data_IF_114825435741
#
_entry.id   IF_114825435741
#
_cell.length_a   1.000
_cell.length_b   1.000
_cell.length_c   1.000
_cell.angle_alpha   90.00
_cell.angle_beta   90.00
_cell.angle_gamma   90.00
#
_symmetry.space_group_name_H-M   'P 1'
#
loop_
_entity.id
_entity.type
_entity.pdbx_description
1 polymer ?
#
# COMPACT_ATOMS: atom_id res chain seq x y z
N UNK A 1 47.53 41.34 -46.99
CA UNK A 1 47.77 40.81 -45.29
C UNK A 1 46.48 40.73 -44.21
N UNK A 2 45.58 41.00 -45.28
CA UNK A 2 44.12 40.62 -43.83
C UNK A 2 43.55 39.15 -43.93
N UNK A 3 44.16 38.58 -44.65
CA UNK A 3 43.84 36.75 -45.28
C UNK A 3 44.15 35.94 -43.95
N UNK A 4 45.56 36.60 -43.46
CA UNK A 4 46.27 35.46 -42.86
C UNK A 4 45.79 35.64 -41.17
N UNK A 5 45.42 37.11 -40.89
CA UNK A 5 44.78 37.11 -39.48
C UNK A 5 43.73 36.91 -39.42
N UNK A 6 42.80 36.39 -40.79
CA UNK A 6 40.90 35.69 -40.50
C UNK A 6 41.62 34.66 -40.05
N UNK A 7 42.33 34.00 -40.81
CA UNK A 7 42.62 32.12 -40.93
C UNK A 7 43.05 31.96 -39.31
N UNK A 8 43.81 32.68 -39.04
CA UNK A 8 44.69 32.24 -37.11
C UNK A 8 43.27 32.57 -36.34
N UNK A 9 42.45 33.63 -36.70
CA UNK A 9 41.49 33.39 -35.56
C UNK A 9 40.68 32.23 -36.07
N UNK A 10 40.12 31.49 -36.93
CA UNK A 10 39.42 31.05 -37.36
C UNK A 10 40.10 29.44 -37.01
N UNK A 11 41.34 29.21 -36.45
CA UNK A 11 42.10 28.20 -36.12
C UNK A 11 41.80 28.25 -34.37
N UNK A 12 41.70 29.15 -33.73
CA UNK A 12 41.90 29.60 -32.70
C UNK A 12 40.46 29.24 -31.76
N UNK A 13 39.49 29.56 -32.96
CA UNK A 13 38.01 29.30 -32.22
C UNK A 13 37.68 27.96 -32.77
N UNK A 14 38.70 27.05 -33.78
CA UNK A 14 38.48 25.66 -34.22
C UNK A 14 38.99 24.91 -32.53
N UNK A 15 40.14 25.04 -32.54
CA UNK A 15 40.63 24.56 -31.28
C UNK A 15 39.69 24.86 -29.95
N UNK A 16 39.19 25.94 -29.31
CA UNK A 16 38.55 26.30 -28.59
C UNK A 16 37.29 25.39 -28.55
N UNK A 17 36.30 25.20 -29.77
CA UNK A 17 35.77 24.46 -30.08
C UNK A 17 35.65 22.74 -29.73
N UNK A 18 37.26 22.79 -30.57
CA UNK A 18 37.61 21.30 -29.98
C UNK A 18 38.03 20.75 -29.11
N UNK A 19 38.35 21.44 -27.87
CA UNK A 19 38.49 21.91 -26.39
C UNK A 19 37.54 21.77 -25.44
N UNK A 20 36.28 22.73 -26.14
CA UNK A 20 34.96 22.19 -25.21
C UNK A 20 34.26 20.61 -25.76
N UNK A 21 34.19 20.40 -27.02
CA UNK A 21 33.73 19.33 -27.14
C UNK A 21 34.53 18.02 -26.37
N UNK A 22 36.08 18.27 -26.54
CA UNK A 22 36.77 17.38 -25.73
C UNK A 22 36.49 17.08 -24.40
N UNK A 23 36.14 18.20 -24.07
CA UNK A 23 36.03 18.66 -22.39
C UNK A 23 34.69 18.09 -22.19
N UNK A 24 33.57 18.30 -23.13
CA UNK A 24 32.61 17.61 -22.73
C UNK A 24 32.62 16.30 -23.20
N UNK A 25 33.21 15.76 -24.05
CA UNK A 25 33.49 14.49 -24.19
C UNK A 25 33.67 13.68 -22.94
N UNK A 26 34.93 14.06 -21.98
CA UNK A 26 35.79 13.74 -21.11
C UNK A 26 35.35 13.72 -19.90
N UNK A 27 34.31 15.25 -19.80
CA UNK A 27 33.36 15.15 -18.54
C UNK A 27 32.00 14.82 -18.24
N UNK A 28 31.45 14.45 -19.78
CA UNK A 28 30.25 13.57 -19.84
C UNK A 28 30.81 12.49 -19.41
N UNK A 29 30.55 11.60 -18.35
CA UNK A 29 30.55 10.47 -17.93
C UNK A 29 30.15 10.03 -18.98
N UNK A 30 31.39 8.99 -19.81
CA UNK A 30 30.79 7.45 -20.66
C UNK A 30 29.57 7.40 -19.93
N UNK A 31 28.68 7.36 -19.95
CA UNK A 31 27.08 6.25 -19.87
C UNK A 31 27.28 4.91 -19.92
N UNK A 32 28.67 4.22 -19.56
CA UNK A 32 29.15 2.63 -20.31
C UNK A 32 27.52 1.90 -19.72
N UNK A 33 27.29 1.57 -20.55
CA UNK A 33 25.76 1.22 -20.47
C UNK A 33 26.16 -0.17 -19.73
N UNK A 34 25.79 0.12 -18.10
CA UNK A 34 25.67 -0.28 -17.40
C UNK A 34 24.24 -1.18 -17.00
N UNK A 35 24.20 -1.82 -17.50
CA UNK A 35 22.97 -2.39 -18.10
C UNK A 35 22.02 -2.77 -17.02
N UNK A 36 21.24 -1.55 -16.57
CA UNK A 36 20.32 -1.48 -15.13
C UNK A 36 19.20 -2.47 -15.51
N UNK A 37 19.10 -2.90 -13.99
CA UNK A 37 18.11 -4.14 -14.03
C UNK A 37 16.84 -4.10 -14.42
N UNK A 38 15.92 -4.88 -15.04
CA UNK A 38 14.99 -4.74 -15.35
C UNK A 38 13.95 -4.93 -13.94
N UNK A 39 14.08 -5.42 -12.79
CA UNK A 39 13.49 -5.58 -12.03
C UNK A 39 14.25 -5.25 -10.76
N UNK A 40 13.75 -4.45 -9.42
CA UNK A 40 14.15 -3.87 -7.87
C UNK A 40 14.36 -4.88 -7.41
N UNK A 41 13.86 -6.27 -7.49
CA UNK A 41 13.91 -7.57 -6.94
C UNK A 41 13.96 -8.88 -7.42
N UNK A 42 14.91 -9.49 -7.44
CA UNK A 42 15.58 -11.02 -7.90
C UNK A 42 13.94 -11.87 -7.20
N UNK A 43 13.12 -11.29 -7.05
CA UNK A 43 11.47 -12.21 -6.68
C UNK A 43 10.47 -12.21 -7.74
N UNK A 44 10.09 -12.92 -7.59
CA UNK A 44 8.48 -12.82 -8.36
C UNK A 44 7.15 -12.26 -7.37
N UNK A 45 7.27 -10.66 -7.66
CA UNK A 45 6.51 -10.21 -6.74
C UNK A 45 4.97 -10.39 -6.78
N UNK A 46 4.56 -10.81 -8.08
CA UNK A 46 2.54 -11.60 -8.17
C UNK A 46 2.94 -12.59 -7.60
N UNK A 47 3.89 -13.30 -7.01
CA UNK A 47 4.27 -14.18 -6.12
C UNK A 47 4.34 -14.63 -5.08
N UNK A 48 4.78 -13.41 -4.45
CA UNK A 48 5.07 -13.35 -3.16
C UNK A 48 4.10 -13.93 -1.73
N UNK A 49 4.57 -14.67 -0.99
CA UNK A 49 3.75 -15.44 0.09
C UNK A 49 4.13 -13.91 1.49
N UNK A 50 4.92 -13.43 1.61
CA UNK A 50 5.09 -12.13 2.48
C UNK A 50 5.54 -11.15 2.34
N UNK A 51 4.82 -10.06 3.11
CA UNK A 51 5.47 -8.22 2.99
C UNK A 51 5.79 -8.12 4.64
N UNK A 52 7.05 -6.89 4.30
CA UNK A 52 7.36 -6.42 5.17
C UNK A 52 8.16 -5.42 5.16
N UNK A 53 7.22 -3.83 5.32
CA UNK A 53 7.56 -2.75 4.95
C UNK A 53 7.40 -1.82 6.86
N UNK A 54 9.20 -1.94 7.01
CA UNK A 54 9.64 -1.51 7.92
C UNK A 54 9.66 0.64 7.54
N UNK A 55 9.22 1.58 8.29
CA UNK A 55 9.47 3.17 8.32
C UNK A 55 9.86 3.40 9.48
N UNK A 56 9.68 4.75 9.20
CA UNK A 56 10.47 5.47 10.90
C UNK A 56 8.80 5.51 11.67
N UNK A 57 7.55 4.99 11.04
CA UNK A 57 6.64 5.03 11.68
C UNK A 57 5.80 3.75 12.37
N UNK A 58 6.63 2.58 11.92
CA UNK A 58 6.62 1.79 12.70
C UNK A 58 6.70 0.31 11.54
N UNK A 59 6.54 -0.99 12.06
CA UNK A 59 6.81 -1.75 11.10
C UNK A 59 5.36 -2.60 11.02
N UNK A 60 5.07 -2.75 9.69
CA UNK A 60 3.75 -3.40 9.09
C UNK A 60 4.63 -4.71 8.48
N UNK A 61 3.82 -5.93 8.93
CA UNK A 61 3.74 -7.35 8.62
C UNK A 61 2.85 -8.18 8.27
N UNK A 62 2.99 -7.85 6.65
CA UNK A 62 2.07 -9.27 6.21
C UNK A 62 2.14 -10.19 5.63
N UNK A 63 1.29 -11.39 5.52
CA UNK A 63 1.26 -12.75 5.17
C UNK A 63 0.22 -13.35 3.78
N UNK A 64 0.36 -13.69 3.17
CA UNK A 64 -0.71 -14.36 2.36
C UNK A 64 -1.00 -15.61 3.05
N UNK A 65 -2.47 -15.77 3.30
CA UNK A 65 -3.24 -16.99 3.78
C UNK A 65 -3.69 -17.28 2.81
N UNK A 66 -4.40 -18.40 1.98
CA UNK A 66 -5.28 -18.89 1.76
C UNK A 66 -5.69 -18.01 0.46
N UNK A 67 -4.58 -17.11 -0.08
CA UNK A 67 -4.67 -16.37 -1.59
C UNK A 67 -4.66 -15.18 -1.03
N UNK A 68 -5.25 -14.79 0.58
CA UNK A 68 -5.75 -13.31 0.82
C UNK A 68 -4.56 -12.66 1.16
N UNK A 69 -4.45 -11.53 1.92
CA UNK A 69 -3.03 -10.86 2.95
C UNK A 69 -4.18 -10.66 4.13
N UNK A 70 -3.43 -10.91 4.88
CA UNK A 70 -3.56 -10.55 6.19
C UNK A 70 -2.45 -9.70 7.45
N UNK A 71 -2.50 -8.73 7.71
CA UNK A 71 -1.26 -8.18 8.31
C UNK A 71 -1.60 -9.10 10.05
N UNK A 72 -0.38 -9.27 10.11
CA UNK A 72 0.43 -10.39 11.46
C UNK A 72 1.29 -9.34 12.46
N UNK A 73 1.28 -8.34 12.05
CA UNK A 73 2.14 -6.95 12.57
C UNK A 73 1.90 -5.67 12.28
N UNK A 74 1.56 -5.22 13.54
CA UNK A 74 1.08 -5.08 14.70
C UNK A 74 0.37 -5.93 15.95
N UNK A 75 -0.58 -6.20 14.93
CA UNK A 75 -1.60 -7.40 15.85
C UNK A 75 -2.07 -8.05 13.96
N UNK A 76 -2.78 -9.10 14.33
CA UNK A 76 -3.62 -9.99 13.31
C UNK A 76 -4.61 -8.99 13.01
N UNK A 77 -4.87 -8.86 11.72
CA UNK A 77 -6.05 -7.84 11.02
C UNK A 77 -5.77 -8.17 10.03
N UNK A 78 -7.63 -7.91 9.35
CA UNK A 78 -7.73 -7.73 7.87
C UNK A 78 -6.73 -6.86 6.86
N UNK A 79 -6.40 -7.50 5.56
CA UNK A 79 -5.35 -6.55 4.81
C UNK A 79 -6.31 -6.69 3.73
N UNK A 80 -6.00 -5.33 3.57
CA UNK A 80 -6.60 -5.12 1.70
C UNK A 80 -5.43 -5.38 1.19
N UNK A 81 -5.80 -6.54 0.70
CA UNK A 81 -4.97 -7.58 -0.64
C UNK A 81 -4.73 -6.32 -1.62
N UNK A 82 -5.68 -6.25 -2.22
CA UNK A 82 -5.63 -5.07 -4.25
C UNK A 82 -4.68 -4.19 -3.48
N UNK A 83 -4.33 -3.51 -2.03
CA UNK A 83 -3.62 -2.31 -2.16
C UNK A 83 -1.91 -3.14 -1.96
N UNK A 84 -2.05 -3.94 -1.01
CA UNK A 84 -0.70 -4.92 -1.39
C UNK A 84 -0.12 -5.18 -2.36
N UNK A 85 -1.05 -5.81 -3.15
CA UNK A 85 -0.60 -6.48 -4.37
C UNK A 85 -0.48 -5.32 -5.36
N UNK A 86 -1.03 -4.07 -5.28
CA UNK A 86 -0.90 -2.63 -6.04
C UNK A 86 0.74 -2.40 -5.64
N UNK A 87 0.47 -2.38 -4.54
CA UNK A 87 2.29 -2.00 -4.23
C UNK A 87 3.31 -2.43 -4.70
N UNK A 88 3.00 -4.29 -4.23
CA UNK A 88 4.01 -5.03 -4.82
C UNK A 88 4.19 -5.37 -6.43
N UNK A 89 2.92 -4.70 -6.85
CA UNK A 89 3.36 -4.68 -8.88
C UNK A 89 4.38 -2.70 -8.83
N UNK A 90 3.97 -1.94 -8.08
CA UNK A 90 4.67 -0.35 -8.09
C UNK A 90 6.09 -0.62 -7.89
N UNK A 91 6.25 -1.65 -7.57
CA UNK A 91 7.77 -2.15 -7.15
C UNK A 91 8.57 -2.88 -7.99
N UNK A 92 7.72 -3.51 -8.82
CA UNK A 92 7.80 -4.62 -9.47
C UNK A 92 8.05 -3.67 -10.70
N UNK A 93 7.67 -2.86 -11.40
CA UNK A 93 7.47 -2.03 -12.61
C UNK A 93 8.53 -0.75 -12.30
N UNK A 94 8.85 -0.41 -10.96
CA UNK A 94 9.87 0.56 -10.81
C UNK A 94 11.23 1.19 -11.94
N UNK A 95 11.00 1.92 -12.49
CA UNK A 95 11.87 2.32 -13.72
C UNK A 95 13.35 2.53 -12.22
N UNK A 96 14.66 1.80 -12.65
CA UNK A 96 15.38 2.28 -12.84
C UNK A 96 16.25 3.20 -13.86
N UNK A 97 16.51 4.81 -13.23
CA UNK A 97 16.77 5.51 -13.86
C UNK A 97 18.42 5.61 -13.74
N UNK A 98 19.37 5.43 -12.81
CA UNK A 98 20.86 5.49 -12.51
C UNK A 98 20.85 4.44 -11.69
N UNK A 99 22.52 3.85 -11.83
CA UNK A 99 23.23 3.00 -10.73
C UNK A 99 24.62 3.90 -10.31
N UNK A 100 24.78 4.11 -8.74
CA UNK A 100 25.49 4.19 -8.45
C UNK A 100 26.91 3.54 -7.94
N UNK A 101 27.79 3.01 -8.71
CA UNK A 101 28.81 1.48 -8.33
C UNK A 101 29.42 1.89 -6.84
N UNK A 102 29.84 0.57 -6.33
CA UNK A 102 30.91 1.11 -5.51
C UNK A 102 32.04 1.81 -5.18
N UNK A 103 32.40 1.85 -6.85
CA UNK A 103 33.77 1.95 -7.12
C UNK A 103 33.85 3.45 -7.74
N UNK A 104 32.76 3.91 -7.94
CA UNK A 104 32.46 5.56 -8.27
C UNK A 104 31.72 6.37 -7.13
N UNK A 105 31.42 5.46 -6.05
CA UNK A 105 31.11 6.06 -4.74
C UNK A 105 32.00 6.42 -3.50
N UNK A 106 33.12 5.65 -3.84
CA UNK A 106 34.53 5.65 -3.51
C UNK A 106 35.53 6.58 -4.26
N UNK A 107 35.56 6.57 -5.58
CA UNK A 107 36.00 7.71 -5.88
C UNK A 107 35.32 9.38 -5.59
N UNK A 108 34.49 9.24 -5.14
CA UNK A 108 33.47 10.44 -4.89
C UNK A 108 34.07 11.08 -3.41
N UNK A 109 34.48 10.04 -2.34
CA UNK A 109 34.33 10.23 -1.19
C UNK A 109 33.42 10.21 -0.39
N UNK A 110 32.03 9.96 -0.65
CA UNK A 110 30.91 9.76 -0.12
C UNK A 110 30.73 7.96 0.32
N UNK A 111 29.73 8.02 1.28
CA UNK A 111 29.61 7.04 1.84
C UNK A 111 28.09 6.34 2.09
N UNK A 112 27.48 5.91 2.73
CA UNK A 112 25.85 5.05 2.60
C UNK A 112 25.30 5.96 3.38
N UNK A 113 25.72 6.56 4.54
CA UNK A 113 24.75 8.10 5.12
C UNK A 113 24.26 9.30 3.80
N UNK A 114 25.61 9.57 3.21
CA UNK A 114 25.50 10.68 2.42
C UNK A 114 24.11 10.48 1.17
N UNK A 115 23.59 9.20 0.98
CA UNK A 115 22.25 9.02 0.40
C UNK A 115 21.11 8.57 0.94
N UNK A 116 21.29 8.73 2.54
CA UNK A 116 20.71 8.57 3.47
C UNK A 116 19.81 7.22 3.73
N UNK A 117 20.87 6.04 3.10
CA UNK A 117 20.84 4.62 3.62
C UNK A 117 21.63 4.14 5.10
N UNK A 118 21.65 5.21 5.81
CA UNK A 118 22.56 4.72 7.19
C UNK A 118 21.89 5.94 8.42
N UNK A 119 20.61 5.70 9.06
CA UNK A 119 19.55 4.41 8.66
C UNK A 119 18.48 5.23 7.53
N UNK A 120 18.21 3.37 6.97
CA UNK A 120 17.33 4.25 5.14
C UNK A 120 16.31 4.77 6.39
N UNK A 121 15.33 5.20 5.18
CA UNK A 121 14.21 6.07 5.29
C UNK A 121 12.84 5.03 5.66
N UNK A 122 13.17 3.88 4.57
CA UNK A 122 12.09 2.34 4.56
C UNK A 122 12.90 0.99 4.22
N UNK A 123 12.55 0.19 4.63
CA UNK A 123 13.21 -0.92 4.30
C UNK A 123 11.61 -2.01 3.76
N UNK A 124 11.45 -2.64 2.85
CA UNK A 124 10.72 -3.23 2.22
C UNK A 124 11.50 -5.05 2.08
N UNK A 125 10.71 -5.75 2.95
CA UNK A 125 11.20 -7.34 2.82
C UNK A 125 10.11 -8.00 1.91
N UNK A 126 10.26 -8.45 1.44
CA UNK A 126 9.60 -9.21 0.35
C UNK A 126 10.09 -11.13 -0.13
N UNK A 127 8.87 -11.91 0.73
CA UNK A 127 9.16 -13.35 0.81
C UNK A 127 8.07 -14.39 -0.56
N UNK A 128 8.99 -15.08 -0.69
CA UNK A 128 8.52 -15.86 -1.77
C UNK A 128 8.93 -17.40 -1.58
N UNK A 129 8.47 -17.74 -0.89
CA UNK A 129 8.62 -19.21 -0.46
C UNK A 129 9.80 -19.09 0.41
N UNK A 130 10.82 -19.90 -0.16
CA UNK A 130 11.73 -20.18 0.86
C UNK A 130 13.45 -18.75 0.07
N UNK A 131 13.03 -17.85 -0.85
CA UNK A 131 13.89 -16.81 -0.88
C UNK A 131 12.75 -15.27 -0.61
N UNK A 132 13.86 -14.68 0.13
CA UNK A 132 13.75 -13.58 0.58
C UNK A 132 14.33 -12.27 -0.19
N UNK A 133 14.19 -11.21 -0.73
CA UNK A 133 14.57 -9.88 -0.96
C UNK A 133 14.37 -9.11 -0.26
N UNK A 134 15.54 -7.80 -0.16
CA UNK A 134 15.16 -6.71 0.35
C UNK A 134 15.65 -5.54 -0.08
N UNK A 135 14.72 -4.43 -0.10
CA UNK A 135 14.77 -3.46 -0.83
C UNK A 135 14.90 -2.27 0.20
N UNK A 136 16.12 -1.54 0.65
CA UNK A 136 16.19 -0.57 1.38
C UNK A 136 15.95 0.99 0.72
N UNK A 137 14.91 2.16 1.12
CA UNK A 137 14.80 3.37 0.25
C UNK A 137 16.03 4.31 1.12
N UNK A 138 16.34 5.21 0.32
CA UNK A 138 17.34 6.09 1.19
C UNK A 138 16.04 7.75 0.83
N UNK A 139 17.58 8.55 0.74
CA UNK A 139 17.25 9.68 0.34
C UNK A 139 16.67 10.08 -0.85
N UNK A 140 16.39 11.61 -0.90
CA UNK A 140 15.69 11.90 -2.42
C UNK A 140 16.98 12.48 -3.19
N UNK A 141 16.75 12.02 -4.48
CA UNK A 141 17.74 12.23 -5.16
C UNK A 141 18.09 13.71 -5.98
N UNK A 142 19.10 14.17 -6.28
CA UNK A 142 18.62 15.63 -7.53
C UNK A 142 18.11 15.40 -8.11
N UNK A 143 17.00 16.61 -7.95
CA UNK A 143 16.13 17.38 -8.90
C UNK A 143 14.39 16.54 -8.16
N UNK A 144 14.64 15.92 -7.28
CA UNK A 144 13.13 15.58 -6.55
C UNK A 144 12.87 14.80 -6.93
N UNK A 145 12.55 14.04 -8.01
CA UNK A 145 11.58 13.09 -8.62
C UNK A 145 12.02 11.65 -8.67
N UNK A 146 13.13 11.34 -7.76
CA UNK A 146 13.41 9.99 -7.67
C UNK A 146 14.00 10.09 -6.28
N UNK A 147 14.05 8.30 -5.60
CA UNK A 147 15.09 8.37 -4.23
C UNK A 147 16.28 7.24 -4.85
N UNK A 148 17.07 6.88 -3.80
CA UNK A 148 18.44 6.15 -3.71
C UNK A 148 17.40 5.10 -3.07
N UNK A 149 18.16 3.84 -3.32
CA UNK A 149 17.76 2.17 -3.41
C UNK A 149 18.85 1.26 -3.19
N UNK A 150 18.87 0.16 -2.72
CA UNK A 150 19.73 -0.31 -2.10
C UNK A 150 19.40 -1.79 -1.93
N UNK A 151 19.38 -2.56 -2.77
CA UNK A 151 18.72 -4.15 -2.79
C UNK A 151 19.59 -5.32 -2.05
N UNK A 152 19.19 -5.69 -1.06
CA UNK A 152 19.65 -6.39 -0.18
C UNK A 152 20.99 -6.19 0.34
N UNK A 153 22.08 -6.94 0.36
CA UNK A 153 23.14 -6.56 0.73
C UNK A 153 24.42 -6.29 -0.16
N UNK A 154 23.70 -6.05 -1.28
CA UNK A 154 24.52 -4.89 -2.67
C UNK A 154 24.86 -4.11 -2.27
N UNK A 155 26.63 -3.85 -2.82
CA UNK A 155 27.10 -2.79 -2.40
C UNK A 155 26.83 -1.02 -3.69
N UNK A 156 26.21 -1.25 -4.22
CA UNK A 156 25.48 -0.81 -5.31
C UNK A 156 24.19 -0.15 -5.48
N UNK A 157 24.05 1.57 -5.48
CA UNK A 157 23.28 2.28 -4.94
C UNK A 157 22.82 2.57 -6.46
N UNK A 158 21.01 2.32 -6.52
CA UNK A 158 20.10 2.83 -7.31
C UNK A 158 19.49 3.85 -7.23
N UNK A 159 19.11 4.53 -8.78
CA UNK A 159 18.53 5.48 -8.45
C UNK A 159 17.20 5.25 -8.78
N UNK A 160 16.13 5.42 -8.27
CA UNK A 160 14.67 4.64 -8.65
C UNK A 160 13.55 6.26 -8.44
N UNK A 161 12.46 5.90 -9.52
CA UNK A 161 11.23 6.81 -9.42
C UNK A 161 10.80 6.81 -8.21
N UNK A 162 10.50 8.22 -7.54
CA UNK A 162 10.03 8.47 -6.11
C UNK A 162 8.64 7.96 -5.87
N UNK A 163 7.95 7.26 -6.82
CA UNK A 163 6.78 6.40 -6.71
C UNK A 163 6.78 5.62 -6.14
N UNK A 164 7.89 4.54 -5.94
CA UNK A 164 7.94 3.66 -5.14
C UNK A 164 7.67 3.99 -3.62
N UNK A 165 8.56 5.42 -3.20
CA UNK A 165 8.59 5.30 -1.82
C UNK A 165 7.05 6.23 -1.74
N UNK A 166 6.38 6.95 -2.31
CA UNK A 166 5.16 7.55 -2.14
C UNK A 166 4.42 6.39 -1.73
N UNK A 167 4.46 4.76 -2.52
CA UNK A 167 3.43 4.18 -2.67
C UNK A 167 3.40 3.29 -1.40
N UNK A 168 4.33 4.06 0.19
CA UNK A 168 4.57 3.08 0.71
C UNK A 168 3.20 3.43 1.86
N UNK A 169 2.83 2.81 3.11
CA UNK A 169 2.07 2.75 3.83
C UNK A 169 2.67 3.88 4.69
N UNK A 170 1.77 4.78 5.32
CA UNK A 170 2.28 5.48 6.22
C UNK A 170 1.82 5.18 7.63
N UNK A 171 0.49 4.49 7.70
CA UNK A 171 0.13 3.64 8.80
C UNK A 171 -0.18 2.43 8.53
N UNK A 172 -0.66 1.44 9.36
CA UNK A 172 -1.08 0.33 9.51
C UNK A 172 -2.30 0.04 8.49
N UNK A 173 -3.20 1.15 9.06
CA UNK A 173 -4.54 1.13 8.31
C UNK A 173 -4.61 1.73 7.39
N UNK A 174 -3.74 2.09 6.43
CA UNK A 174 -3.87 2.37 5.09
C UNK A 174 -3.47 0.86 4.49
N UNK A 175 -3.11 -0.60 5.15
CA UNK A 175 -3.61 -1.72 4.44
C UNK A 175 -4.42 -2.49 4.92
N UNK A 176 -5.10 -1.83 5.94
CA UNK A 176 -6.54 -2.62 6.46
C UNK A 176 -7.20 -2.56 5.89
N UNK A 177 -8.08 -4.11 5.26
CA UNK A 177 -9.50 -3.80 5.05
C UNK A 177 -10.82 -2.77 5.27
N UNK A 178 -11.01 -1.97 4.70
CA UNK A 178 -11.87 -1.50 5.28
C UNK A 178 -13.76 -1.57 4.78
N UNK A 179 -13.76 -3.07 4.60
CA UNK A 179 -15.08 -3.63 3.75
C UNK A 179 -15.76 -3.64 5.50
N UNK A 180 -16.87 -3.20 5.72
CA UNK A 180 -17.70 -2.82 7.11
C UNK A 180 -17.95 -4.69 7.58
N UNK A 181 -18.75 -5.33 6.49
CA UNK A 181 -19.33 -6.48 6.29
C UNK A 181 -18.53 -7.14 5.72
N UNK A 182 -18.56 -8.82 6.06
CA UNK A 182 -17.71 -9.86 5.35
C UNK A 182 -18.64 -10.97 4.90
N UNK A 183 -20.13 -10.79 4.66
CA UNK A 183 -20.76 -11.49 4.01
C UNK A 183 -21.14 -10.77 2.56
N UNK A 184 -21.62 -11.53 1.53
CA UNK A 184 -22.59 -11.23 0.42
C UNK A 184 -23.80 -11.06 0.78
N UNK A 185 -24.16 -9.78 0.52
CA UNK A 185 -26.02 -9.62 0.63
C UNK A 185 -26.90 -10.46 0.33
N UNK A 186 -26.00 -12.01 -0.43
CA UNK A 186 -27.20 -12.28 -0.74
C UNK A 186 -27.47 -13.40 0.10
N UNK A 187 -26.16 -13.94 1.22
CA UNK A 187 -26.37 -14.54 2.09
C UNK A 187 -27.54 -14.08 3.07
N UNK A 188 -27.79 -12.98 3.02
CA UNK A 188 -28.84 -12.15 4.36
C UNK A 188 -30.17 -12.76 3.80
N UNK A 189 -30.63 -13.80 4.91
CA UNK A 189 -32.47 -13.83 5.15
C UNK A 189 -32.72 -13.18 5.78
N UNK A 190 -32.55 -12.93 7.06
CA UNK A 190 -33.01 -11.56 7.72
C UNK A 190 -32.47 -10.30 8.16
N UNK A 191 -33.78 -9.07 8.21
CA UNK A 191 -32.77 -8.09 8.85
C UNK A 191 -33.72 -7.43 9.91
N UNK A 192 -33.08 -7.04 11.15
CA UNK A 192 -34.06 -6.84 12.00
C UNK A 192 -33.49 -5.18 12.40
N UNK A 193 -34.09 -4.00 12.01
CA UNK A 193 -34.01 -2.75 12.35
C UNK A 193 -34.85 -2.43 13.60
N UNK A 194 -33.56 -1.56 14.29
CA UNK A 194 -34.59 -1.32 15.75
C UNK A 194 -34.11 0.16 15.70
N UNK A 195 -35.10 0.89 16.25
CA UNK A 195 -34.94 2.46 16.64
C UNK A 195 -35.64 2.69 17.96
N UNK A 196 -34.95 3.16 19.07
CA UNK A 196 -35.45 3.42 20.63
C UNK A 196 -37.08 4.60 19.89
N UNK A 197 -38.00 3.92 20.61
CA UNK A 197 -39.31 4.75 20.57
C UNK A 197 -39.69 4.48 19.01
N UNK A 198 -39.23 3.91 18.36
CA UNK A 198 -39.72 3.64 16.69
C UNK A 198 -40.56 2.11 16.12
N UNK A 199 -40.43 1.37 17.09
CA UNK A 199 -40.79 0.26 17.45
C UNK A 199 -39.66 -0.56 16.35
N UNK A 200 -39.71 -1.95 16.28
CA UNK A 200 -38.91 -2.88 15.37
C UNK A 200 -39.15 -3.00 13.71
N UNK A 201 -38.77 -3.09 12.86
CA UNK A 201 -38.96 -3.20 11.26
C UNK A 201 -38.00 -4.88 11.65
N UNK A 202 -39.29 -5.94 10.99
CA UNK A 202 -37.89 -7.09 10.89
C UNK A 202 -38.33 -7.36 8.92
N UNK A 203 -37.56 -7.97 8.39
CA UNK A 203 -37.35 -7.81 7.26
C UNK A 203 -37.20 -9.39 6.84
N UNK A 204 -37.87 -10.24 6.63
CA UNK A 204 -37.41 -11.85 6.05
C UNK A 204 -37.48 -12.38 4.62
N UNK A 205 -36.92 -12.99 4.31
CA UNK A 205 -36.30 -13.45 2.50
C UNK A 205 -36.55 -14.93 2.37
N UNK A 206 -38.13 -14.74 1.64
CA UNK A 206 -38.30 -16.47 1.18
C UNK A 206 -38.19 -16.78 0.01
N UNK A 207 -38.05 -17.81 -0.65
CA UNK A 207 -37.98 -18.30 -2.28
C UNK A 207 -37.21 -16.65 -2.95
N UNK A 208 -36.43 -15.57 -2.79
CA UNK A 208 -36.03 -14.68 -3.37
C UNK A 208 -36.82 -13.67 -3.30
N UNK A 209 -37.52 -13.90 -2.82
CA UNK A 209 -38.57 -11.95 -2.37
C UNK A 209 -38.61 -11.66 -0.88
N UNK A 210 -38.96 -10.50 -0.84
CA UNK A 210 -38.51 -9.88 0.92
C UNK A 210 -39.71 -9.54 1.13
N UNK A 211 -40.12 -9.92 2.30
CA UNK A 211 -41.61 -9.05 3.34
C UNK A 211 -40.90 -9.08 4.35
N UNK A 212 -41.96 -8.21 4.72
CA UNK A 212 -41.80 -7.53 6.01
C UNK A 212 -42.62 -8.32 6.96
N UNK A 213 -42.13 -8.35 8.41
CA UNK A 213 -42.58 -9.93 8.92
C UNK A 213 -43.06 -9.11 10.52
N UNK A 214 -42.17 -7.34 10.60
CA UNK A 214 -43.29 -6.49 11.72
C UNK A 214 -42.75 -5.56 11.32
N UNK A 215 -43.56 -4.35 11.75
CA UNK A 215 -44.66 -4.39 12.79
C UNK A 215 -45.98 -5.26 12.07
N UNK A 216 -46.01 -5.16 10.84
CA UNK A 216 -47.24 -5.81 10.26
C UNK A 216 -46.58 -6.98 9.43
N UNK A 217 -47.42 -7.77 8.85
CA UNK A 217 -46.76 -8.77 7.73
C UNK A 217 -47.35 -8.16 6.33
N UNK A 218 -46.33 -8.47 6.01
CA UNK A 218 -47.13 -7.01 4.11
C UNK A 218 -45.40 -7.39 3.46
N UNK A 219 -45.59 -7.38 2.05
CA UNK A 219 -44.68 -7.19 0.90
C UNK A 219 -43.59 -5.93 1.45
N UNK A 220 -42.22 -6.52 0.70
CA UNK A 220 -41.43 -5.28 1.10
C UNK A 220 -41.23 -4.79 -0.09
N UNK A 221 -40.95 -3.10 -0.22
CA UNK A 221 -40.60 -2.87 -1.82
C UNK A 221 -39.23 -3.36 -1.99
N UNK A 222 -38.99 -4.13 -3.37
CA UNK A 222 -37.81 -4.41 -3.54
C UNK A 222 -37.05 -3.85 -4.24
N UNK A 223 -37.33 -2.34 -4.22
CA UNK A 223 -36.23 -1.07 -4.49
C UNK A 223 -36.02 -0.74 -3.39
N UNK A 224 -36.43 -1.06 -2.21
CA UNK A 224 -35.92 -0.51 -0.92
C UNK A 224 -34.60 -0.95 -0.55
N UNK A 225 -35.21 -2.39 -0.25
CA UNK A 225 -34.49 -3.59 0.24
C UNK A 225 -33.50 -3.42 -1.12
N UNK A 226 -33.19 -3.99 -2.02
CA UNK A 226 -31.81 -3.50 -3.04
C UNK A 226 -31.27 -2.76 -2.35
N UNK A 227 -31.62 -1.25 -2.46
CA UNK A 227 -30.99 -0.13 -2.25
C UNK A 227 -30.37 -0.20 -0.39
N UNK A 228 -31.00 -0.77 0.42
CA UNK A 228 -30.25 -1.48 2.02
C UNK A 228 -29.15 -2.23 1.78
N UNK A 229 -29.73 -3.42 0.77
CA UNK A 229 -28.70 -4.53 0.85
C UNK A 229 -27.32 -3.98 -0.17
N UNK A 230 -27.55 -3.05 -0.85
CA UNK A 230 -26.00 -2.49 -1.22
C UNK A 230 -25.40 -1.34 -0.55
N UNK A 231 -26.26 -0.61 -0.10
CA UNK A 231 -25.83 0.39 1.31
C UNK A 231 -24.76 -0.40 2.29
N UNK A 232 -25.14 -1.57 2.87
CA UNK A 232 -24.58 -2.63 3.78
C UNK A 232 -23.19 -3.03 3.05
N UNK A 233 -23.41 -3.67 1.81
CA UNK A 233 -22.19 -4.22 0.97
C UNK A 233 -20.92 -3.05 0.65
N UNK A 234 -21.78 -1.90 -0.04
CA UNK A 234 -20.86 -0.91 -0.23
C UNK A 234 -20.38 0.01 1.08
N UNK A 235 -21.15 -0.25 2.24
CA UNK A 235 -20.19 0.19 3.54
C UNK A 235 -18.67 0.43 3.84
N UNK A 236 -18.24 1.02 3.99
CA UNK A 236 -16.50 1.41 3.89
C UNK A 236 -16.60 1.95 5.33
N UNK A 237 -15.26 1.54 6.19
CA UNK A 237 -14.85 2.11 6.94
C UNK A 237 -13.89 2.93 6.97
N UNK A 238 -14.69 4.47 7.11
CA UNK A 238 -13.71 5.73 6.80
C UNK A 238 -12.49 6.42 7.70
N UNK A 239 -12.80 5.66 9.06
CA UNK A 239 -12.02 5.97 10.49
C UNK A 239 -11.19 4.48 11.15
N UNK A 240 -10.03 3.94 11.21
CA UNK A 240 -10.36 3.20 12.47
C UNK A 240 -10.04 4.47 13.89
N UNK A 241 -10.94 4.30 14.72
CA UNK A 241 -11.00 5.14 16.16
C UNK A 241 -9.72 4.52 16.81
N UNK A 242 -9.76 2.90 17.09
CA UNK A 242 -8.73 2.60 18.00
C UNK A 242 -7.74 1.99 17.13
N UNK A 243 -6.31 2.04 17.81
CA UNK A 243 -5.11 2.06 17.60
C UNK A 243 -5.18 0.04 17.82
N UNK A 244 -4.06 -0.40 16.68
CA UNK A 244 -3.75 -1.52 16.80
C UNK A 244 -2.99 -1.98 17.42
N UNK A 245 -3.15 -2.38 18.44
CA UNK A 245 -2.38 -2.98 20.40
C UNK A 245 -2.57 -3.86 19.83
N UNK A 246 -1.17 -4.87 20.08
CA UNK A 246 -1.16 -5.98 19.74
C UNK A 246 -1.47 -6.78 21.11
N UNK A 247 -2.16 -5.87 21.97
CA UNK A 247 -2.18 -6.71 23.41
C UNK A 247 -3.93 -6.60 23.24
N UNK A 248 -4.67 -6.70 22.02
CA UNK A 248 -6.24 -6.63 22.49
C UNK A 248 -6.70 -7.76 21.65
N UNK A 249 -6.80 -8.86 22.77
CA UNK A 249 -7.43 -9.93 22.30
C UNK A 249 -8.57 -9.38 21.99
N UNK A 250 -9.95 -10.15 21.72
CA UNK A 250 -11.36 -9.84 21.29
C UNK A 250 -11.94 -10.37 23.37
N UNK A 251 -11.35 -10.59 24.37
CA UNK A 251 -11.40 -10.39 25.37
C UNK A 251 -10.95 -9.45 25.78
N UNK A 252 -10.19 -8.01 25.28
CA UNK A 252 -9.68 -6.55 25.86
C UNK A 252 -10.52 -5.75 25.08
N UNK A 253 -11.72 -5.85 24.86
CA UNK A 253 -12.55 -5.07 24.43
C UNK A 253 -13.29 -4.56 25.79
N UNK A 254 -12.71 -3.27 25.91
CA UNK A 254 -12.87 -3.30 27.10
C UNK A 254 -14.91 -2.62 27.52
N UNK A 255 -15.79 -3.34 28.08
CA UNK A 255 -16.79 -2.93 27.98
C UNK A 255 -17.49 -1.61 28.09
N UNK A 256 -18.27 -1.44 26.88
CA UNK A 256 -18.47 0.12 27.38
C UNK A 256 -17.14 1.27 26.09
N UNK A 257 -16.69 0.52 25.56
CA UNK A 257 -15.41 1.85 24.53
C UNK A 257 -16.90 1.81 23.59
N UNK A 258 -17.55 1.14 23.36
CA UNK A 258 -18.66 1.43 21.83
C UNK A 258 -20.02 2.78 22.62
N UNK A 259 -19.84 2.58 24.00
CA UNK A 259 -20.80 3.52 24.64
C UNK A 259 -20.00 5.05 24.80
N UNK A 260 -18.99 5.07 24.72
CA UNK A 260 -18.29 6.41 24.37
C UNK A 260 -18.57 6.68 23.27
N UNK A 261 -18.60 5.69 22.25
CA UNK A 261 -18.90 6.16 20.98
C UNK A 261 -20.44 6.10 20.74
N UNK A 262 -21.37 6.05 21.52
CA UNK A 262 -22.92 5.85 21.39
C UNK A 262 -23.20 4.45 21.04
N UNK A 263 -22.63 3.29 20.76
CA UNK A 263 -22.72 2.42 20.43
C UNK A 263 -23.37 1.29 21.50
N UNK A 264 -23.67 1.61 22.84
CA UNK A 264 -24.63 1.14 23.40
C UNK A 264 -25.31 0.08 23.40
N UNK A 265 -26.03 -1.34 22.86
CA UNK A 265 -26.88 -1.75 22.30
C UNK A 265 -28.37 -1.50 22.88
N UNK A 266 -28.29 -1.16 24.08
CA UNK A 266 -29.41 -0.36 24.46
C UNK A 266 -30.02 1.08 24.24
N UNK A 267 -28.36 2.02 23.92
CA UNK A 267 -28.58 3.38 23.78
C UNK A 267 -28.50 4.04 22.26
N UNK A 268 -28.10 2.63 21.29
CA UNK A 268 -27.65 3.36 20.14
C UNK A 268 -29.10 3.53 19.27
N UNK A 269 -28.89 4.81 18.59
CA UNK A 269 -29.84 5.39 17.98
C UNK A 269 -30.55 4.80 16.87
N UNK A 270 -29.86 3.81 16.34
CA UNK A 270 -30.19 2.68 15.15
C UNK A 270 -29.03 1.34 15.58
N UNK A 271 -29.79 0.18 15.48
CA UNK A 271 -29.33 -1.00 15.81
C UNK A 271 -30.04 -1.72 14.63
N UNK A 272 -29.16 -2.72 13.57
CA UNK A 272 -29.18 -3.04 12.35
C UNK A 272 -28.23 -4.99 12.49
N UNK A 273 -29.48 -5.80 12.45
CA UNK A 273 -29.04 -7.26 13.02
C UNK A 273 -29.29 -8.08 11.43
N UNK A 274 -28.62 -8.85 11.26
CA UNK A 274 -28.37 -9.14 9.37
C UNK A 274 -28.28 -10.61 10.16
N UNK A 275 -29.07 -11.69 9.85
CA UNK A 275 -29.33 -13.21 9.62
C UNK A 275 -28.59 -13.63 8.44
N UNK A 276 -27.35 -14.30 8.82
CA UNK A 276 -27.36 -15.15 7.77
C UNK A 276 -27.69 -16.69 7.14
N UNK A 277 -27.73 -17.05 5.90
CA UNK A 277 -28.32 -18.21 5.46
C UNK A 277 -27.62 -19.54 6.16
N UNK A 278 -25.89 -19.55 6.74
CA UNK A 278 -25.27 -20.37 7.37
C UNK A 278 -25.53 -20.11 8.68
N UNK A 279 -25.88 -19.43 9.69
CA UNK A 279 -26.64 -19.99 10.73
C UNK A 279 -28.61 -19.81 10.82
N UNK A 280 -28.90 -19.92 10.21
CA UNK A 280 -30.27 -20.73 10.26
C UNK A 280 -30.39 -22.01 9.74
N UNK A 281 -29.44 -22.85 9.42
CA UNK A 281 -29.18 -24.32 9.17
C UNK A 281 -28.71 -24.94 10.20
N UNK A 282 -28.59 -24.78 11.62
CA UNK A 282 -27.50 -24.98 12.80
C UNK A 282 -29.33 -24.97 13.99
N UNK A 283 -30.00 -24.49 14.01
CA UNK A 283 -31.38 -24.96 14.51
C UNK A 283 -32.10 -26.09 14.51
#
# INVERSE_FOLDING_TARGET
MLARQTTFRLFILLLALGAVAWFETRMLPTTGLTRLPASLLPVDLAKASGLQVETTNGVIQCRRVQGRWRIERPALMRADSMRIDFLLEKIARAAVRDKVTLRQRKARGLDLEDYGLVPPRAVINVAQGASEAALRLGGDAPGGGAVFAMMGASSDIYVVDRGVFDALPVSVDDFRDRALVQFPAADIRAVEIRRPGKGVVKLERDNGAWSMTAPYAMAASAEAVKALMAAVENAAIEKFVHAASSRASDADFPAGVGAAYGLDPVESPLSVVFHLASELGKA
#
